data_IF_617594274266
#
_entry.id   IF_617594274266
#
_cell.length_a   1.000
_cell.length_b   1.000
_cell.length_c   1.000
_cell.angle_alpha   90.00
_cell.angle_beta   90.00
_cell.angle_gamma   90.00
#
_symmetry.space_group_name_H-M   'P 1'
#
loop_
_entity.id
_entity.type
_entity.pdbx_description
1 polymer ?
#
# COMPACT_ATOMS: atom_id res chain seq x y z
N UNK A 1 80.00 28.30 -28.17
CA UNK A 1 78.19 28.29 -28.57
C UNK A 1 77.81 27.63 -26.95
N UNK A 2 77.70 28.47 -25.87
CA UNK A 2 76.95 28.55 -24.85
C UNK A 2 76.73 27.00 -24.53
N UNK A 3 77.60 25.97 -23.36
CA UNK A 3 77.78 25.58 -21.88
C UNK A 3 76.26 25.62 -21.23
N UNK A 4 76.54 24.35 -21.21
CA UNK A 4 76.28 23.68 -20.00
C UNK A 4 76.02 24.85 -18.53
N UNK A 5 74.76 24.73 -18.04
CA UNK A 5 74.03 25.09 -17.07
C UNK A 5 72.33 24.41 -17.45
N UNK A 6 71.91 23.91 -16.59
CA UNK A 6 71.76 23.65 -15.03
C UNK A 6 71.38 22.05 -14.95
N UNK A 7 72.08 21.51 -13.57
CA UNK A 7 71.96 20.62 -12.86
C UNK A 7 70.83 20.39 -11.56
N UNK A 8 70.38 20.08 -11.21
CA UNK A 8 69.23 19.79 -9.67
C UNK A 8 68.47 21.18 -10.15
N UNK A 9 67.13 20.44 -10.19
CA UNK A 9 65.52 21.01 -9.48
C UNK A 9 65.16 19.75 -9.57
N UNK A 10 65.24 18.84 -8.36
CA UNK A 10 63.90 18.59 -7.88
C UNK A 10 62.90 17.02 -8.59
N UNK A 11 64.00 16.07 -8.26
CA UNK A 11 63.63 14.73 -7.74
C UNK A 11 63.63 15.19 -6.26
N UNK A 12 62.32 15.90 -5.67
CA UNK A 12 61.73 16.27 -4.54
C UNK A 12 60.28 16.86 -4.56
N UNK A 13 59.95 16.08 -4.38
CA UNK A 13 58.14 16.09 -4.36
C UNK A 13 57.29 15.10 -3.96
N UNK A 14 57.71 13.87 -3.50
CA UNK A 14 57.14 12.66 -2.92
C UNK A 14 57.29 13.23 -1.39
N UNK A 15 56.58 13.91 -1.10
CA UNK A 15 55.83 14.40 0.35
C UNK A 15 55.52 15.79 0.02
N UNK A 16 54.23 16.20 -0.17
CA UNK A 16 53.34 17.72 0.46
C UNK A 16 52.74 17.72 -0.49
N UNK A 17 51.38 16.93 0.17
CA UNK A 17 50.32 17.25 0.25
C UNK A 17 49.33 16.30 1.20
N UNK A 18 50.04 15.85 2.43
CA UNK A 18 49.20 15.73 3.49
C UNK A 18 49.14 16.91 4.44
N UNK A 19 48.02 18.01 3.87
CA UNK A 19 47.53 18.86 4.80
C UNK A 19 47.09 19.63 3.71
N UNK A 20 45.37 19.17 3.44
CA UNK A 20 44.18 20.00 3.34
C UNK A 20 43.04 18.84 4.04
N UNK A 21 42.65 19.19 5.02
CA UNK A 21 41.36 18.51 5.18
C UNK A 21 40.28 18.64 4.08
N UNK A 22 40.63 17.75 3.39
CA UNK A 22 39.46 17.61 2.10
C UNK A 22 38.44 16.06 3.34
N UNK A 23 37.72 16.68 4.04
CA UNK A 23 36.57 15.41 4.67
C UNK A 23 35.43 14.74 3.68
N UNK A 24 36.37 13.97 2.97
CA UNK A 24 35.71 13.13 1.89
C UNK A 24 33.91 13.00 2.93
N UNK A 25 32.94 13.69 2.42
CA UNK A 25 32.04 13.38 2.40
C UNK A 25 31.50 12.20 2.51
N UNK A 26 31.56 11.26 3.16
CA UNK A 26 30.76 10.32 3.15
C UNK A 26 29.54 10.08 2.15
N UNK A 27 30.18 9.07 1.11
CA UNK A 27 28.76 9.06 0.15
C UNK A 27 27.43 8.29 1.02
N UNK A 28 26.81 8.68 1.45
CA UNK A 28 25.74 8.66 2.19
C UNK A 28 24.82 8.29 1.19
N UNK A 29 24.93 7.51 0.78
CA UNK A 29 23.86 6.68 -0.54
C UNK A 29 22.32 7.41 0.25
N UNK A 30 21.86 8.09 -0.69
CA UNK A 30 20.41 8.79 -0.85
C UNK A 30 19.40 7.58 0.04
N UNK A 31 18.98 7.91 1.62
CA UNK A 31 18.62 6.92 1.97
C UNK A 31 17.09 6.91 0.82
N UNK A 32 17.12 5.75 0.30
CA UNK A 32 15.75 4.90 0.20
C UNK A 32 14.88 5.43 0.41
N UNK A 33 13.89 5.82 0.26
CA UNK A 33 12.99 6.45 0.87
C UNK A 33 11.71 5.02 0.80
N UNK A 34 11.59 4.30 2.01
CA UNK A 34 10.87 3.50 1.86
C UNK A 34 9.81 3.74 2.49
N UNK A 35 8.48 3.01 1.90
CA UNK A 35 7.07 3.22 1.87
C UNK A 35 6.75 1.93 2.37
N UNK A 36 5.39 1.98 3.72
CA UNK A 36 4.42 1.20 3.49
C UNK A 36 2.89 1.44 2.82
N UNK A 37 1.98 1.00 2.61
CA UNK A 37 0.79 0.67 2.55
C UNK A 37 0.07 0.15 3.33
N UNK A 38 -1.01 0.41 3.88
CA UNK A 38 -2.24 0.29 4.29
C UNK A 38 -2.81 -0.41 3.59
N UNK A 39 -3.07 -1.52 3.62
CA UNK A 39 -3.42 -2.45 3.06
C UNK A 39 -4.67 -3.36 3.58
N UNK A 40 -5.92 -2.96 3.14
CA UNK A 40 -6.98 -3.76 3.24
C UNK A 40 -7.17 -4.94 2.47
N UNK A 41 -6.38 -5.12 1.22
CA UNK A 41 -6.66 -6.08 0.20
C UNK A 41 -7.52 -6.10 -0.78
N UNK A 42 -8.21 -4.78 -0.89
CA UNK A 42 -9.11 -4.55 -1.59
C UNK A 42 -8.56 -3.54 -3.22
N UNK A 43 -8.91 -3.40 -4.05
CA UNK A 43 -9.06 -2.29 -5.36
C UNK A 43 -8.42 -1.21 -5.13
N UNK A 44 -8.80 -0.45 -3.94
CA UNK A 44 -8.60 0.88 -3.98
C UNK A 44 -6.93 0.91 -2.70
N UNK A 45 -6.74 0.30 -1.88
CA UNK A 45 -5.26 -0.81 -1.78
C UNK A 45 -4.48 -0.70 -2.57
N UNK A 46 -5.08 -1.36 -3.77
CA UNK A 46 -4.24 -1.71 -4.90
C UNK A 46 -3.70 -1.02 -5.92
N UNK A 47 -4.42 0.15 -5.69
CA UNK A 47 -4.95 1.17 -7.09
C UNK A 47 -3.42 2.20 -6.12
N UNK A 48 -3.81 2.49 -5.14
CA UNK A 48 -2.42 3.17 -4.21
C UNK A 48 -1.12 2.94 -4.15
N UNK A 49 -0.91 1.29 -3.70
CA UNK A 49 0.20 1.03 -4.21
C UNK A 49 0.98 1.06 -5.06
N UNK A 50 0.14 0.52 -6.68
CA UNK A 50 0.45 0.93 -8.08
C UNK A 50 1.36 2.34 -8.10
N UNK A 51 0.34 3.65 -7.87
CA UNK A 51 0.62 4.92 -7.90
C UNK A 51 1.58 5.11 -7.05
N UNK A 52 1.69 5.17 -5.90
CA UNK A 52 2.64 5.10 -5.48
C UNK A 52 4.43 4.47 -5.92
N UNK A 53 4.06 3.45 -5.99
CA UNK A 53 5.54 2.68 -6.91
C UNK A 53 5.83 3.25 -8.54
N UNK A 54 4.50 3.98 -9.24
CA UNK A 54 4.85 4.90 -10.32
C UNK A 54 5.44 6.57 -9.84
N UNK A 55 5.21 6.62 -8.99
CA UNK A 55 5.63 7.83 -8.36
C UNK A 55 6.46 7.68 -7.92
N UNK A 56 7.80 6.70 -8.08
CA UNK A 56 8.80 6.46 -7.75
C UNK A 56 9.04 5.85 -5.97
N UNK A 57 8.00 5.82 -5.20
CA UNK A 57 8.46 5.28 -4.15
C UNK A 57 8.54 3.70 -3.79
N UNK A 58 9.84 3.12 -3.10
CA UNK A 58 9.97 2.31 -2.68
C UNK A 58 9.40 1.33 -2.08
N UNK A 59 8.09 1.19 -2.13
CA UNK A 59 6.93 0.04 -1.27
C UNK A 59 7.82 -1.15 -0.73
N UNK A 60 7.83 -1.32 0.50
CA UNK A 60 8.34 -2.28 0.75
C UNK A 60 7.76 -3.15 1.52
N UNK A 61 6.72 -2.62 2.79
CA UNK A 61 5.77 -2.99 3.61
C UNK A 61 4.27 -3.21 3.11
N UNK A 62 3.26 -4.13 3.25
CA UNK A 62 2.03 -3.84 3.51
C UNK A 62 2.01 -4.34 4.83
N UNK A 63 0.87 -3.25 5.29
CA UNK A 63 0.15 -3.14 7.26
C UNK A 63 -1.13 -3.16 6.68
N UNK A 64 -1.52 -4.51 7.75
CA UNK A 64 -2.74 -5.10 7.48
C UNK A 64 -3.43 -5.23 9.51
N UNK A 65 -3.95 -4.31 9.54
CA UNK A 65 -4.88 -4.94 10.18
C UNK A 65 -6.16 -5.83 10.69
N UNK A 66 -6.47 -6.95 11.43
CA UNK A 66 -7.47 -7.85 11.50
C UNK A 66 -7.58 -7.95 12.65
N UNK A 67 -8.98 -8.74 12.92
CA UNK A 67 -9.28 -9.14 14.05
C UNK A 67 -8.66 -10.53 14.65
N UNK A 68 -7.96 -10.27 15.54
CA UNK A 68 -7.19 -11.33 16.14
C UNK A 68 -7.80 -12.95 16.82
N UNK A 69 -9.29 -12.98 16.82
CA UNK A 69 -9.79 -14.15 16.89
C UNK A 69 -10.53 -14.52 15.84
N UNK A 70 -10.86 -13.87 15.05
CA UNK A 70 -11.58 -14.74 13.25
C UNK A 70 -10.36 -14.06 12.83
N UNK A 71 -8.87 -13.92 12.16
CA UNK A 71 -8.29 -13.75 11.57
C UNK A 71 -8.46 -13.37 10.93
N UNK A 72 -9.56 -12.39 10.44
CA UNK A 72 -9.82 -11.83 9.26
C UNK A 72 -9.75 -10.43 9.35
N UNK A 73 -9.50 -9.57 8.12
CA UNK A 73 -9.49 -8.32 7.96
C UNK A 73 -11.09 -7.64 8.53
N UNK A 74 -10.98 -6.81 9.20
CA UNK A 74 -12.31 -6.73 9.81
C UNK A 74 -13.34 -5.77 8.84
N UNK A 75 -14.53 -6.18 8.24
CA UNK A 75 -15.24 -5.58 7.62
C UNK A 75 -15.12 -6.07 5.90
N UNK A 76 -14.08 -6.47 5.04
CA UNK A 76 -13.61 -6.76 3.95
C UNK A 76 -13.83 -9.09 4.15
N UNK A 77 -13.95 -9.18 5.40
CA UNK A 77 -14.23 -10.50 5.59
C UNK A 77 -12.89 -12.06 5.18
N UNK A 78 -12.12 -11.14 4.85
CA UNK A 78 -10.51 -11.58 3.97
C UNK A 78 -9.97 -12.13 5.51
N UNK A 79 -9.13 -13.52 5.08
CA UNK A 79 -8.43 -14.43 6.27
C UNK A 79 -7.22 -13.51 5.70
N UNK A 80 -6.35 -13.18 6.89
CA UNK A 80 -5.06 -12.76 6.70
C UNK A 80 -4.37 -13.34 5.72
N UNK A 81 -4.43 -15.47 5.91
CA UNK A 81 -3.77 -15.81 5.02
C UNK A 81 -4.07 -15.33 3.72
N UNK A 82 -4.64 -14.95 3.15
CA UNK A 82 -5.13 -14.21 1.66
C UNK A 82 -4.55 -13.51 1.40
N UNK A 83 -4.28 -12.78 2.73
CA UNK A 83 -3.76 -11.07 2.65
C UNK A 83 -1.79 -11.43 2.33
N UNK A 84 -1.54 -12.49 2.72
CA UNK A 84 0.08 -12.68 2.84
C UNK A 84 0.41 -13.19 1.68
N UNK A 85 -0.81 -13.63 0.71
CA UNK A 85 -0.47 -14.51 -0.64
C UNK A 85 -0.50 -13.25 -1.00
N UNK A 86 -1.36 -11.70 -1.28
CA UNK A 86 -1.52 -10.65 -1.59
C UNK A 86 -0.07 -9.91 -1.40
N UNK A 87 0.87 -9.66 -0.74
CA UNK A 87 1.73 -9.24 -0.21
C UNK A 87 3.45 -10.25 -0.34
N UNK A 88 2.83 -11.22 -0.64
CA UNK A 88 3.82 -12.17 -1.48
C UNK A 88 3.82 -12.11 -2.91
N UNK A 89 2.73 -11.73 -3.72
CA UNK A 89 2.61 -11.42 -5.24
C UNK A 89 2.98 -10.03 -5.27
N UNK A 90 3.00 -8.91 -4.20
CA UNK A 90 3.35 -7.67 -4.45
C UNK A 90 5.03 -7.74 -4.14
N UNK A 91 5.54 -8.52 -3.78
CA UNK A 91 6.81 -8.46 -3.23
C UNK A 91 6.87 -7.93 -1.69
N UNK A 92 6.37 -7.73 -1.53
CA UNK A 92 6.45 -6.79 0.17
C UNK A 92 6.23 -7.81 1.18
N UNK A 93 6.64 -7.46 1.96
CA UNK A 93 6.65 -8.12 3.55
C UNK A 93 5.17 -7.58 3.92
N UNK A 94 4.52 -8.68 4.62
CA UNK A 94 2.99 -8.29 5.90
C UNK A 94 3.61 -7.97 7.00
N UNK A 95 3.18 -6.53 7.22
CA UNK A 95 2.53 -6.26 8.73
C UNK A 95 1.82 -6.25 9.17
N UNK A 96 1.69 -8.05 9.68
CA UNK A 96 0.05 -7.93 10.46
C UNK A 96 -0.18 -7.55 11.95
N UNK A 97 -1.26 -7.32 11.99
CA UNK A 97 -1.46 -6.42 13.36
C UNK A 97 -2.57 -6.96 13.69
N UNK A 98 -2.47 -7.96 14.71
CA UNK A 98 -3.85 -8.11 15.20
C UNK A 98 -4.18 -7.27 16.48
N UNK A 99 -5.62 -7.26 16.31
CA UNK A 99 -5.89 -6.03 16.95
C UNK A 99 -7.55 -6.08 17.31
N UNK A 100 -8.46 -6.15 18.71
CA UNK A 100 -9.63 -5.31 18.95
C UNK A 100 -10.08 -3.86 18.84
N UNK A 101 -11.24 -3.60 18.83
CA UNK A 101 -11.80 -2.28 18.51
C UNK A 101 -11.31 -1.44 19.42
N UNK A 102 -11.21 -1.73 20.47
CA UNK A 102 -10.81 -1.13 21.83
C UNK A 102 -9.06 -0.90 21.91
N UNK A 103 -8.33 -2.03 20.87
CA UNK A 103 -7.13 -1.89 21.08
C UNK A 103 -6.36 -1.43 19.93
N UNK A 104 -7.14 -1.11 18.51
CA UNK A 104 -6.74 -0.77 16.85
C UNK A 104 -5.78 0.55 17.29
N UNK A 105 -6.18 1.61 17.91
CA UNK A 105 -5.64 2.69 18.06
C UNK A 105 -3.73 2.21 18.59
N UNK A 106 -3.86 1.52 19.96
CA UNK A 106 -2.69 1.44 20.45
C UNK A 106 -1.54 0.14 19.33
N UNK A 107 -2.20 -0.51 18.74
CA UNK A 107 -1.94 -1.75 18.23
C UNK A 107 -1.64 -0.99 16.74
N UNK A 108 -2.16 -0.12 16.13
CA UNK A 108 -1.40 0.67 14.83
C UNK A 108 -0.45 1.58 15.16
N UNK A 109 -0.18 2.32 16.49
CA UNK A 109 1.00 2.96 16.92
C UNK A 109 2.00 2.23 16.94
N UNK A 110 2.57 0.99 17.61
CA UNK A 110 3.10 0.35 18.17
C UNK A 110 3.41 -0.23 16.39
N UNK A 111 2.54 -1.07 15.20
CA UNK A 111 3.35 -0.80 14.08
C UNK A 111 4.26 0.56 13.40
N UNK A 112 3.42 1.32 13.05
CA UNK A 112 4.11 1.91 13.14
C UNK A 112 5.54 2.41 13.49
N UNK A 113 5.05 2.74 14.91
CA UNK A 113 6.70 2.52 15.43
C UNK A 113 7.78 1.76 15.17
N UNK A 114 7.21 0.55 14.96
CA UNK A 114 8.04 -0.56 14.24
C UNK A 114 8.49 -0.22 12.78
N UNK A 115 7.41 -0.19 12.18
CA UNK A 115 8.31 -0.07 10.82
C UNK A 115 9.03 1.71 10.78
N UNK A 116 9.16 2.75 11.14
CA UNK A 116 10.41 3.67 11.76
C UNK A 116 11.27 3.15 12.28
N UNK A 117 11.03 2.04 12.85
CA UNK A 117 12.52 2.05 13.48
C UNK A 117 13.41 1.09 12.62
N UNK A 118 12.77 0.07 11.47
CA UNK A 118 13.24 -0.31 10.65
C UNK A 118 13.75 0.31 9.25
N UNK A 119 13.44 1.61 9.66
CA UNK A 119 13.73 3.14 8.51
C UNK A 119 12.28 3.22 7.07
N UNK A 120 11.27 3.04 7.72
CA UNK A 120 9.86 3.45 6.94
C UNK A 120 9.67 4.72 7.07
N UNK A 121 9.84 5.79 6.18
CA UNK A 121 10.10 6.78 5.78
C UNK A 121 8.48 7.54 5.73
N UNK A 122 7.67 6.58 5.17
CA UNK A 122 6.01 7.30 5.23
C UNK A 122 4.93 5.71 4.82
N UNK A 123 3.70 5.96 5.11
CA UNK A 123 2.61 5.37 4.82
C UNK A 123 1.83 5.64 3.77
N UNK A 124 1.68 5.08 3.25
CA UNK A 124 0.73 5.11 1.25
C UNK A 124 -0.68 4.66 2.20
N UNK A 125 -1.60 5.71 1.81
CA UNK A 125 -3.32 5.07 2.48
C UNK A 125 -4.27 4.90 0.68
N UNK A 126 -4.92 4.18 0.71
CA UNK A 126 -5.77 4.16 -0.66
C UNK A 126 -7.54 4.86 0.03
N UNK A 127 -7.56 5.99 0.88
CA UNK A 127 -8.17 6.54 1.17
C UNK A 127 -9.04 7.63 0.23
N UNK A 128 -9.83 7.68 -0.22
CA UNK A 128 -10.52 8.41 -1.80
C UNK A 128 -10.85 10.00 -1.17
N UNK A 129 -12.06 10.36 0.06
CA UNK A 129 -12.59 11.15 0.02
C UNK A 129 -13.05 11.29 1.45
N UNK A 130 -13.48 10.75 2.54
CA UNK A 130 -13.45 11.02 4.01
C UNK A 130 -12.81 11.88 4.52
N UNK A 131 -12.69 12.95 4.94
CA UNK A 131 -11.48 13.90 5.38
C UNK A 131 -11.70 13.28 6.84
N UNK A 132 -12.74 12.97 7.84
CA UNK A 132 -12.39 12.59 8.98
C UNK A 132 -11.63 11.34 9.56
N UNK A 133 -11.73 10.29 8.29
CA UNK A 133 -10.81 9.24 8.67
C UNK A 133 -9.23 9.58 7.92
N UNK A 134 -9.21 10.21 6.67
CA UNK A 134 -8.30 11.01 6.43
C UNK A 134 -7.03 11.39 7.71
N UNK A 135 -7.78 12.26 7.95
CA UNK A 135 -7.40 13.31 9.60
C UNK A 135 -7.13 12.10 10.30
N UNK A 136 -7.86 11.27 10.79
CA UNK A 136 -7.17 10.31 11.93
C UNK A 136 -6.28 9.62 11.37
N UNK A 137 -5.89 8.83 10.06
CA UNK A 137 -4.40 8.44 9.88
C UNK A 137 -3.64 9.52 10.04
N UNK A 138 -3.82 10.65 9.53
CA UNK A 138 -2.68 11.71 9.63
C UNK A 138 -2.18 11.80 10.63
N UNK A 139 -2.51 11.95 11.26
CA UNK A 139 -2.58 12.37 12.79
C UNK A 139 -1.38 11.57 13.26
N UNK A 140 -2.20 10.34 13.57
CA UNK A 140 -1.26 9.01 13.66
C UNK A 140 0.26 8.72 13.05
N UNK A 141 0.28 8.74 11.80
CA UNK A 141 1.32 8.79 11.10
C UNK A 141 2.36 9.47 11.10
N UNK A 142 1.83 11.05 11.21
CA UNK A 142 2.93 11.89 11.76
C UNK A 142 3.50 12.12 12.82
N UNK A 143 2.41 11.44 14.17
CA UNK A 143 3.05 11.32 15.35
C UNK A 143 4.34 10.10 15.29
N UNK A 144 4.40 9.23 14.48
CA UNK A 144 5.25 8.01 14.43
C UNK A 144 6.19 8.66 13.38
N UNK A 145 6.42 10.09 12.98
CA UNK A 145 7.53 10.42 12.52
C UNK A 145 7.51 9.72 11.04
N UNK A 146 6.34 9.64 10.59
CA UNK A 146 6.09 9.39 9.02
C UNK A 146 5.27 10.31 8.23
N UNK A 147 5.82 10.37 7.13
CA UNK A 147 5.06 10.73 6.07
C UNK A 147 3.45 10.58 5.91
N UNK A 148 2.80 11.10 5.80
CA UNK A 148 1.14 10.50 5.35
C UNK A 148 1.14 10.73 3.57
N UNK A 149 0.73 9.40 3.16
CA UNK A 149 0.85 9.95 1.48
C UNK A 149 -0.60 9.25 0.98
N UNK A 150 -1.75 9.58 0.41
CA UNK A 150 -2.63 9.88 -0.40
C UNK A 150 -2.59 10.11 -1.86
N UNK A 151 -2.09 8.84 -2.82
CA UNK A 151 -2.18 8.87 -4.48
C UNK A 151 -3.09 9.00 -4.98
N UNK A 152 -4.28 8.79 -4.45
CA UNK A 152 -5.22 8.57 -5.04
C UNK A 152 -6.99 10.00 -3.77
N UNK A 153 -5.88 10.55 -3.46
CA UNK A 153 -6.97 11.49 -2.62
C UNK A 153 -7.45 12.32 -3.46
N UNK A 154 -8.86 12.76 -3.30
CA UNK A 154 -9.33 14.01 -3.87
C UNK A 154 -9.85 13.74 -5.26
N UNK A 155 -10.07 12.25 -5.47
CA UNK A 155 -9.94 11.80 -7.34
C UNK A 155 -11.90 11.46 -7.28
N UNK A 156 -12.37 11.18 -8.76
CA UNK A 156 -13.75 11.08 -8.29
C UNK A 156 -13.65 9.15 -8.52
N UNK A 157 -14.36 8.69 -7.57
CA UNK A 157 -14.16 7.09 -7.27
C UNK A 157 -14.93 6.46 -9.08
N UNK A 158 -15.70 7.36 -9.40
CA UNK A 158 -15.69 6.46 -11.34
C UNK A 158 -14.58 6.61 -11.65
N UNK A 159 -13.66 7.43 -12.21
CA UNK A 159 -12.63 7.77 -12.64
C UNK A 159 -11.39 6.86 -11.97
N UNK A 160 -11.57 6.24 -10.67
CA UNK A 160 -10.21 5.70 -10.14
C UNK A 160 -10.68 3.96 -10.29
N UNK A 161 -11.98 3.95 -10.45
CA UNK A 161 -12.72 2.51 -10.39
C UNK A 161 -11.94 2.06 -12.16
N UNK A 162 -12.66 3.15 -12.89
CA UNK A 162 -12.17 3.11 -14.62
C UNK A 162 -10.52 2.36 -14.56
N UNK A 163 -9.96 2.86 -13.96
CA UNK A 163 -8.45 3.24 -13.84
C UNK A 163 -7.71 2.13 -13.20
N UNK A 164 -8.34 1.39 -12.28
CA UNK A 164 -8.43 -0.02 -12.00
C UNK A 164 -8.17 -0.61 -12.68
N UNK A 165 -9.64 -0.55 -13.26
CA UNK A 165 -9.71 -1.94 -14.79
C UNK A 165 -8.76 -1.35 -15.87
N UNK A 166 -8.77 -0.15 -16.43
CA UNK A 166 -7.88 -0.30 -17.41
C UNK A 166 -6.29 -0.22 -17.31
N UNK A 167 -5.62 -0.18 -16.01
CA UNK A 167 -4.62 -0.90 -15.86
C UNK A 167 -4.20 -2.60 -15.48
N UNK A 168 -5.64 -2.67 -16.09
CA UNK A 168 -5.43 -4.78 -15.79
C UNK A 168 -5.85 -4.97 -14.19
N UNK A 169 -5.85 -3.99 -13.51
CA UNK A 169 -6.46 -4.74 -12.23
C UNK A 169 -8.07 -5.54 -12.28
N UNK A 170 -7.88 -6.64 -11.11
CA UNK A 170 -9.01 -7.55 -11.28
C UNK A 170 -9.05 -7.52 -9.42
N UNK A 171 -10.63 -7.47 -8.72
CA UNK A 171 -10.74 -8.03 -8.05
C UNK A 171 -12.33 -8.44 -8.02
N UNK A 172 -12.65 -9.34 -6.77
CA UNK A 172 -13.79 -9.87 -6.57
C UNK A 172 -14.28 -9.47 -4.87
N UNK A 173 -15.69 -8.95 -5.55
CA UNK A 173 -16.78 -8.57 -4.46
C UNK A 173 -16.87 -9.44 -3.46
N UNK A 174 -16.42 -9.16 -2.01
CA UNK A 174 -16.52 -10.20 -1.11
C UNK A 174 -16.98 -9.84 0.23
N UNK A 175 -17.88 -8.85 -0.14
CA UNK A 175 -19.13 -8.26 0.97
C UNK A 175 -19.82 -7.38 0.55
N UNK A 176 -20.96 -7.14 0.67
CA UNK A 176 -21.93 -6.42 0.16
C UNK A 176 -23.14 -5.76 1.37
N UNK A 177 -23.51 -4.61 1.55
CA UNK A 177 -24.59 -4.17 2.64
C UNK A 177 -25.11 -4.40 1.43
N UNK A 178 -26.66 -5.42 2.15
CA UNK A 178 -27.67 -5.50 1.31
C UNK A 178 -28.50 -4.43 1.24
N UNK A 179 -28.63 -3.34 1.80
CA UNK A 179 -29.66 -2.40 2.52
C UNK A 179 -29.46 -1.49 1.01
N UNK A 180 -27.83 -1.56 0.60
CA UNK A 180 -27.49 -0.26 -0.68
C UNK A 180 -27.20 -0.80 -2.02
N UNK A 181 -27.07 -2.01 -1.77
CA UNK A 181 -26.63 -3.16 -3.46
C UNK A 181 -27.38 -4.44 -3.02
N UNK A 182 -27.70 -4.97 -4.01
CA UNK A 182 -28.59 -6.41 -4.60
C UNK A 182 -27.28 -7.11 -3.62
N UNK A 183 -27.47 -8.26 -3.54
CA UNK A 183 -26.67 -9.07 -2.63
C UNK A 183 -25.90 -10.21 -3.96
N UNK A 184 -26.75 -10.18 -5.28
CA UNK A 184 -26.25 -10.79 -6.71
C UNK A 184 -24.90 -10.05 -7.16
N UNK A 185 -24.53 -9.01 -6.59
CA UNK A 185 -23.31 -8.48 -6.68
C UNK A 185 -22.13 -9.24 -6.19
N UNK A 186 -22.38 -10.12 -4.86
CA UNK A 186 -21.47 -10.61 -4.11
C UNK A 186 -20.65 -11.91 -4.99
N UNK A 187 -19.21 -11.64 -5.27
CA UNK A 187 -18.73 -12.82 -6.08
C UNK A 187 -18.37 -11.97 -7.51
N UNK A 188 -19.27 -10.74 -8.24
CA UNK A 188 -18.55 -10.18 -9.48
C UNK A 188 -17.26 -9.73 -9.27
N UNK A 189 -16.64 -10.10 -10.14
CA UNK A 189 -15.27 -9.55 -10.51
C UNK A 189 -15.68 -8.24 -11.12
N UNK A 190 -14.79 -7.14 -10.54
CA UNK A 190 -14.97 -6.00 -10.84
C UNK A 190 -13.33 -5.72 -12.32
N UNK A 191 -14.34 -5.43 -13.06
CA UNK A 191 -13.92 -5.64 -14.75
C UNK A 191 -14.66 -4.75 -15.39
N UNK A 192 -14.94 -4.55 -16.38
CA UNK A 192 -14.92 -3.53 -17.50
C UNK A 192 -16.94 -3.73 -17.52
N UNK A 193 -17.38 -4.58 -17.20
CA UNK A 193 -18.36 -4.96 -17.49
C UNK A 193 -19.09 -4.45 -15.76
N UNK A 194 -18.14 -4.83 -14.83
CA UNK A 194 -18.38 -4.33 -13.21
C UNK A 194 -18.82 -2.45 -13.42
N UNK A 195 -17.66 -1.99 -13.81
CA UNK A 195 -17.87 -0.29 -14.47
C UNK A 195 -18.89 0.59 -14.72
N UNK A 196 -19.47 -0.48 -16.30
CA UNK A 196 -20.72 -0.06 -16.43
C UNK A 196 -21.93 -0.31 -15.54
N UNK A 197 -21.89 -1.58 -15.13
CA UNK A 197 -23.13 -1.61 -14.38
C UNK A 197 -23.06 -0.95 -12.97
N UNK A 198 -22.04 -0.83 -12.63
CA UNK A 198 -22.14 0.10 -10.65
C UNK A 198 -22.49 1.31 -11.58
N UNK A 199 -22.20 1.82 -12.34
CA UNK A 199 -22.66 3.27 -12.61
C UNK A 199 -24.25 3.40 -12.91
N UNK A 200 -24.50 2.25 -12.86
CA UNK A 200 -26.46 2.74 -12.87
C UNK A 200 -27.30 2.19 -11.61
N UNK A 201 -26.53 1.84 -10.58
CA UNK A 201 -27.13 1.75 -9.36
C UNK A 201 -27.06 2.98 -8.52
N UNK A 202 -26.79 3.42 -9.40
CA UNK A 202 -26.84 4.85 -8.23
C UNK A 202 -25.81 5.00 -7.02
N UNK A 203 -24.73 3.94 -6.20
CA UNK A 203 -24.21 3.95 -5.12
C UNK A 203 -22.89 4.42 -5.81
N UNK A 204 -21.76 4.45 -4.37
CA UNK A 204 -20.86 4.81 -4.54
C UNK A 204 -19.75 3.86 -5.25
N UNK A 205 -19.22 3.77 -6.31
CA UNK A 205 -18.63 3.25 -7.62
C UNK A 205 -17.34 2.39 -6.77
N UNK A 206 -17.20 3.13 -5.77
CA UNK A 206 -16.15 2.31 -5.18
C UNK A 206 -16.43 1.94 -3.65
N UNK A 207 -17.24 2.10 -3.28
CA UNK A 207 -17.87 1.77 -2.00
C UNK A 207 -17.64 2.13 -0.86
N UNK A 208 -17.58 3.63 -0.84
CA UNK A 208 -16.76 4.42 0.18
C UNK A 208 -17.86 4.58 1.20
N UNK A 209 -19.17 4.78 0.83
CA UNK A 209 -20.02 4.78 1.89
C UNK A 209 -20.19 3.16 2.68
N UNK A 210 -19.32 2.00 2.30
CA UNK A 210 -19.93 0.84 3.23
C UNK A 210 -20.56 0.04 2.24
N UNK A 211 -21.08 0.11 0.85
CA UNK A 211 -21.93 -0.83 0.08
C UNK A 211 -21.14 -2.18 -0.76
N UNK A 212 -19.96 -2.07 -0.27
CA UNK A 212 -19.23 -3.09 -0.63
C UNK A 212 -17.69 -3.46 -0.53
N UNK A 213 -16.87 -4.54 0.14
CA UNK A 213 -15.49 -4.24 0.00
C UNK A 213 -15.36 -5.34 -1.31
N UNK A 214 -14.25 -5.55 -1.70
CA UNK A 214 -13.73 -6.10 -2.51
C UNK A 214 -11.97 -7.06 -2.01
N UNK A 215 -11.70 -7.89 -2.92
CA UNK A 215 -10.51 -9.06 -2.48
C UNK A 215 -9.71 -8.25 -4.07
N UNK A 216 -8.50 -7.70 -4.08
CA UNK A 216 -7.71 -7.35 -5.58
C UNK A 216 -7.23 -8.88 -5.59
N UNK A 217 -7.13 -9.48 -7.09
CA UNK A 217 -6.30 -10.67 -7.04
C UNK A 217 -5.49 -10.83 -8.37
N UNK A 218 -5.64 -9.72 -9.75
CA UNK A 218 -4.50 -9.54 -10.81
C UNK A 218 -4.60 -8.24 -10.79
N UNK A 219 -3.22 -7.82 -11.41
CA UNK A 219 -2.94 -6.24 -11.49
C UNK A 219 -1.22 -6.00 -11.80
N UNK A 220 -1.15 -4.85 -12.13
CA UNK A 220 0.09 -4.54 -12.25
C UNK A 220 1.49 -4.29 -10.61
N UNK A 221 0.29 -4.32 -9.67
CA UNK A 221 1.16 -4.23 -8.36
C UNK A 221 1.18 -5.66 -8.05
N UNK A 222 0.97 -6.27 -8.60
CA UNK A 222 0.86 -8.08 -8.33
C UNK A 222 2.27 -8.65 -9.19
N UNK A 223 3.18 -9.49 -9.43
CA UNK A 223 4.39 -10.32 -10.22
C UNK A 223 3.19 -11.33 -10.66
N UNK A 224 2.24 -11.97 -10.13
CA UNK A 224 1.22 -12.48 -11.15
C UNK A 224 -0.29 -12.79 -10.54
N UNK A 225 -1.05 -12.89 -10.83
CA UNK A 225 -2.90 -13.04 -10.36
C UNK A 225 -2.42 -13.83 -9.75
N UNK A 226 -3.66 -13.97 -8.41
CA UNK A 226 -3.27 -14.89 -7.16
C UNK A 226 -5.08 -16.18 -7.84
N UNK A 227 -4.58 -17.36 -7.65
CA UNK A 227 -5.74 -18.05 -7.92
C UNK A 227 -6.74 -18.43 -6.37
N UNK A 228 -8.08 -17.54 -6.88
CA UNK A 228 -8.97 -17.38 -5.97
C UNK A 228 -9.63 -18.28 -6.15
N UNK A 229 -10.03 -18.98 -4.63
CA UNK A 229 -11.06 -20.02 -4.59
C UNK A 229 -12.36 -19.32 -3.86
N UNK A 230 -13.65 -19.46 -4.01
CA UNK A 230 -14.43 -18.97 -3.43
C UNK A 230 -15.31 -19.80 -2.19
N UNK A 231 -15.31 -19.49 -1.27
CA UNK A 231 -16.05 -20.80 0.00
C UNK A 231 -17.30 -19.91 0.43
N UNK A 232 -17.55 -20.29 1.63
CA UNK A 232 -18.94 -20.45 1.91
C UNK A 232 -19.40 -19.14 2.28
N UNK A 233 -20.66 -18.53 1.55
CA UNK A 233 -21.32 -17.54 1.99
C UNK A 233 -21.98 -17.59 3.55
N UNK A 234 -21.53 -16.45 4.02
CA UNK A 234 -22.15 -15.79 5.04
C UNK A 234 -23.21 -14.09 5.03
N UNK A 235 -24.75 -14.46 5.72
CA UNK A 235 -25.07 -14.15 5.34
C UNK A 235 -25.50 -13.56 6.81
N UNK A 236 -25.38 -12.17 6.99
CA UNK A 236 -25.58 -11.34 8.59
C UNK A 236 -26.84 -10.22 8.18
N UNK A 237 -27.77 -9.97 9.48
CA UNK A 237 -28.91 -8.91 9.33
C UNK A 237 -28.60 -8.10 7.87
N UNK A 238 -26.91 -7.39 8.14
CA UNK A 238 -26.82 -5.92 7.06
C UNK A 238 -25.84 -6.16 6.02
N UNK A 239 -25.59 -7.66 6.20
CA UNK A 239 -24.25 -7.71 4.74
C UNK A 239 -24.29 -9.56 4.32
N UNK A 240 -24.46 -9.41 3.26
CA UNK A 240 -23.76 -10.45 2.48
C UNK A 240 -22.39 -10.93 2.37
N UNK A 241 -21.65 -12.08 2.87
CA UNK A 241 -20.12 -11.84 2.55
C UNK A 241 -19.95 -13.25 1.98
N UNK A 242 -18.92 -13.68 1.28
CA UNK A 242 -18.08 -14.21 0.65
C UNK A 242 -16.67 -15.15 1.22
N UNK A 243 -16.32 -15.97 1.86
CA UNK A 243 -15.32 -16.88 2.09
C UNK A 243 -14.31 -16.56 0.81
N UNK A 244 -12.90 -15.84 0.98
CA UNK A 244 -11.93 -16.16 -0.15
C UNK A 244 -10.99 -16.62 0.35
N UNK A 245 -10.46 -17.49 -0.10
CA UNK A 245 -8.84 -18.25 0.19
C UNK A 245 -7.99 -18.16 -1.50
N UNK A 246 -6.64 -17.47 -1.38
CA UNK A 246 -5.84 -17.32 -2.01
C UNK A 246 -4.52 -18.08 -1.51
N UNK A 247 -4.00 -18.65 -3.44
CA UNK A 247 -3.33 -19.62 -4.21
C UNK A 247 -1.90 -18.93 -4.50
#
# INVERSE_FOLDING_TARGET
HRALRDERLHRGALRACRARGCRRRAFRPARVSAYAVMWSGGKDSALALWRARQGGLDVRWLVTAYDGVTDRVRFHATPIASIARQAEAARASLVSVPTAWESFDASLAAAFAGLSREGCTGIVFGDIHLADVRAWYEERTRRAGLEHVEPIWGEPPADLLAEFVAIGGRAMLTCVETAKLDPSWLGRTIDEGFVRDIARTGVDPCGENGEFHSFAYAGPFFTRPLRVRVGERRDDPRFAQLHIDAA
#
